data_IF_084644317923
#
_entry.id   IF_084644317923
#
_cell.length_a   1.000
_cell.length_b   1.000
_cell.length_c   1.000
_cell.angle_alpha   90.00
_cell.angle_beta   90.00
_cell.angle_gamma   90.00
#
_symmetry.space_group_name_H-M   'P 1'
#
loop_
_entity.id
_entity.type
_entity.pdbx_description
1 polymer ?
#
# COMPACT_ATOMS: atom_id res chain seq x y z
N UNK A 1 -4.18 7.37 -10.91
CA UNK A 1 -3.11 6.34 -11.32
C UNK A 1 -3.37 5.53 -12.42
N UNK A 2 -4.63 4.93 -12.56
CA UNK A 2 -4.99 3.93 -13.42
C UNK A 2 -5.42 4.65 -14.45
N UNK A 3 -6.19 6.04 -14.50
CA UNK A 3 -6.30 6.67 -16.16
C UNK A 3 -5.36 7.42 -16.28
N UNK A 4 -3.85 7.34 -15.79
CA UNK A 4 -3.21 7.63 -16.10
C UNK A 4 -2.47 6.88 -16.83
N UNK A 5 -2.38 5.15 -16.78
CA UNK A 5 -1.79 4.17 -17.25
C UNK A 5 -2.53 4.15 -18.42
N UNK A 6 -3.21 4.05 -18.31
CA UNK A 6 -4.36 4.16 -19.26
C UNK A 6 -3.96 5.34 -20.75
N UNK A 7 -4.44 6.37 -20.72
CA UNK A 7 -3.50 7.41 -21.12
C UNK A 7 -2.02 7.32 -21.83
N UNK A 8 -1.03 6.36 -21.10
CA UNK A 8 0.37 5.91 -21.76
C UNK A 8 0.48 4.96 -22.25
N UNK A 9 -0.04 3.84 -21.78
CA UNK A 9 0.01 2.69 -22.52
C UNK A 9 -1.22 1.92 -23.35
N UNK A 10 -2.90 3.07 -23.50
CA UNK A 10 -3.61 2.38 -24.05
C UNK A 10 -4.52 1.34 -23.03
N UNK A 11 -5.98 1.04 -24.09
CA UNK A 11 -6.72 0.48 -22.91
C UNK A 11 -6.22 -0.88 -22.70
N UNK A 12 -6.17 -1.57 -24.13
CA UNK A 12 -5.42 -2.80 -24.24
C UNK A 12 -4.12 -3.42 -23.90
N UNK A 13 -3.42 -2.11 -23.97
CA UNK A 13 -1.87 -2.65 -22.87
C UNK A 13 -2.20 -2.24 -21.57
N UNK A 14 -2.52 -1.31 -21.18
CA UNK A 14 -2.84 -1.11 -19.60
C UNK A 14 -3.44 -2.37 -18.90
N UNK A 15 -4.83 -2.85 -19.69
CA UNK A 15 -5.75 -4.04 -19.07
C UNK A 15 -4.62 -5.08 -18.95
N UNK A 16 -4.00 -5.24 -19.80
CA UNK A 16 -3.05 -6.19 -20.29
C UNK A 16 -1.60 -6.37 -19.38
N UNK A 17 -1.68 -5.07 -17.97
CA UNK A 17 -0.44 -5.14 -17.91
C UNK A 17 -1.10 -4.63 -15.97
N UNK A 18 -2.34 -4.56 -16.18
CA UNK A 18 -2.84 -4.28 -15.31
C UNK A 18 -3.88 -5.25 -14.69
N UNK A 19 -3.54 -6.63 -15.51
CA UNK A 19 -4.92 -7.94 -14.69
C UNK A 19 -5.35 -8.13 -13.61
N UNK A 20 -4.34 -7.51 -12.61
CA UNK A 20 -5.19 -7.28 -11.18
C UNK A 20 -3.98 -6.52 -10.37
N UNK A 21 -4.97 -5.61 -9.65
CA UNK A 21 -4.46 -4.36 -8.91
C UNK A 21 -5.03 -4.86 -7.31
N UNK A 22 -3.60 -5.02 -6.82
CA UNK A 22 -4.02 -4.96 -4.95
C UNK A 22 -3.80 -3.01 -4.80
N UNK A 23 -4.81 -2.53 -4.35
CA UNK A 23 -4.52 -1.47 -3.59
C UNK A 23 -4.65 -1.32 -1.94
N UNK A 24 -3.62 -1.40 -1.57
CA UNK A 24 -3.22 -0.99 -0.16
C UNK A 24 -3.22 0.01 0.10
N UNK A 25 -3.91 0.65 1.31
CA UNK A 25 -4.33 1.66 2.44
C UNK A 25 -4.71 2.10 3.62
N UNK A 26 -4.72 2.93 4.08
CA UNK A 26 -5.03 2.85 5.60
C UNK A 26 -5.71 4.01 6.01
N UNK A 27 -6.85 3.83 6.96
CA UNK A 27 -7.72 4.75 7.54
C UNK A 27 -7.81 4.47 8.73
N UNK A 28 -7.56 6.31 9.43
CA UNK A 28 -7.40 6.19 11.16
C UNK A 28 -8.80 6.48 11.30
N UNK A 29 -9.36 5.79 12.63
CA UNK A 29 -10.71 6.33 13.27
C UNK A 29 -9.71 6.99 14.93
N UNK A 30 -10.31 8.10 14.89
CA UNK A 30 -9.66 9.25 15.98
C UNK A 30 -10.85 8.80 17.07
N UNK A 31 -10.20 8.41 18.61
CA UNK A 31 -11.25 8.68 19.58
C UNK A 31 -10.77 9.31 20.95
N UNK A 32 -11.72 9.62 21.89
CA UNK A 32 -11.05 10.14 22.62
C UNK A 32 -10.11 9.19 23.92
N UNK A 33 -9.38 9.73 24.28
CA UNK A 33 -8.40 9.20 24.98
C UNK A 33 -8.83 8.12 26.15
N UNK A 34 -9.78 9.28 27.30
CA UNK A 34 -10.17 8.71 28.18
C UNK A 34 -11.26 7.45 27.88
N UNK A 35 -11.63 6.99 27.07
CA UNK A 35 -12.79 5.77 26.59
C UNK A 35 -11.99 4.64 25.81
N UNK A 36 -10.57 5.15 25.82
CA UNK A 36 -9.93 3.52 25.32
C UNK A 36 -8.67 4.09 25.08
N UNK A 37 -8.07 3.66 26.25
CA UNK A 37 -6.38 3.87 26.55
C UNK A 37 -5.22 2.99 26.27
N UNK A 38 -6.38 1.55 26.11
CA UNK A 38 -5.65 0.93 25.18
C UNK A 38 -4.90 1.06 23.64
N UNK A 39 -5.64 2.06 22.83
CA UNK A 39 -5.24 2.56 21.67
C UNK A 39 -4.65 3.86 21.61
N UNK A 40 -3.63 4.17 22.45
CA UNK A 40 -2.78 5.67 22.22
C UNK A 40 -2.04 5.91 20.80
N UNK A 41 -2.62 6.81 20.38
CA UNK A 41 -2.36 7.52 19.07
C UNK A 41 -1.49 8.71 19.31
N UNK A 42 -1.98 9.78 19.80
CA UNK A 42 -1.39 10.58 20.57
C UNK A 42 -1.63 11.30 21.88
N UNK A 43 -0.80 12.46 22.34
CA UNK A 43 -1.23 12.43 24.13
C UNK A 43 -2.51 12.77 24.63
N UNK A 44 -3.18 13.70 23.41
CA UNK A 44 -4.32 13.08 24.09
C UNK A 44 -5.84 12.47 23.41
N UNK A 45 -5.13 11.87 22.36
CA UNK A 45 -5.75 10.85 21.38
C UNK A 45 -5.86 9.57 21.22
N UNK A 46 -6.94 8.76 21.17
CA UNK A 46 -7.18 6.99 21.15
C UNK A 46 -6.82 7.30 19.60
N UNK A 47 -6.78 6.02 19.05
CA UNK A 47 -7.06 6.06 17.51
C UNK A 47 -6.94 4.53 17.41
N UNK A 48 -7.64 4.19 16.32
CA UNK A 48 -7.32 2.68 15.58
C UNK A 48 -7.48 2.97 14.10
N UNK A 49 -6.12 2.12 13.54
CA UNK A 49 -6.37 2.18 11.88
C UNK A 49 -6.23 1.03 11.29
N UNK A 50 -7.14 1.06 10.65
CA UNK A 50 -7.75 0.08 10.05
C UNK A 50 -6.77 -0.33 8.62
N UNK A 51 -6.47 -0.79 8.26
CA UNK A 51 -4.80 -1.56 7.11
C UNK A 51 -5.73 -2.35 6.03
N UNK A 52 -6.12 -1.65 4.70
CA UNK A 52 -7.19 -2.35 3.69
C UNK A 52 -6.54 -2.58 2.48
N UNK A 53 -6.67 -3.76 2.18
CA UNK A 53 -5.96 -4.49 1.09
C UNK A 53 -7.56 -4.96 0.05
N UNK A 54 -7.34 -3.86 -1.04
CA UNK A 54 -8.67 -4.49 -1.83
C UNK A 54 -8.35 -4.94 -3.58
N UNK A 55 -8.71 -6.25 -3.84
CA UNK A 55 -7.95 -6.34 -5.14
C UNK A 55 -9.15 -5.73 -6.38
N UNK A 56 -8.51 -5.26 -7.41
CA UNK A 56 -9.47 -4.95 -8.44
C UNK A 56 -9.32 -5.40 -9.82
N UNK A 57 -9.78 -6.20 -10.41
CA UNK A 57 -9.85 -7.11 -11.74
C UNK A 57 -10.78 -7.01 -12.44
N UNK A 58 -10.74 -7.27 -13.93
CA UNK A 58 -11.75 -6.54 -15.10
C UNK A 58 -13.31 -6.39 -14.61
N UNK A 59 -13.50 -7.23 -13.70
CA UNK A 59 -15.06 -7.38 -13.58
C UNK A 59 -15.48 -6.80 -12.08
N UNK A 60 -14.21 -6.78 -11.10
CA UNK A 60 -14.70 -6.89 -9.65
C UNK A 60 -13.84 -6.53 -9.03
N UNK A 61 -14.68 -5.61 -7.90
CA UNK A 61 -13.83 -5.08 -6.63
C UNK A 61 -14.04 -6.02 -5.47
N UNK A 62 -12.82 -6.72 -4.96
CA UNK A 62 -13.60 -7.36 -3.55
C UNK A 62 -11.80 -6.66 -2.41
N UNK A 63 -12.69 -6.70 -1.24
CA UNK A 63 -11.84 -6.68 -0.10
C UNK A 63 -10.65 -8.01 0.01
N UNK A 64 -9.63 -7.76 0.40
CA UNK A 64 -8.66 -8.50 0.44
C UNK A 64 -8.11 -8.96 1.59
N UNK A 65 -7.98 -8.13 2.49
CA UNK A 65 -7.60 -7.90 3.77
C UNK A 65 -7.98 -6.94 4.40
N UNK A 66 -8.40 -7.27 6.03
CA UNK A 66 -8.52 -5.42 6.83
C UNK A 66 -8.08 -6.26 7.90
N UNK A 67 -7.20 -5.23 8.57
CA UNK A 67 -6.35 -5.46 9.36
C UNK A 67 -6.09 -3.87 10.42
N UNK A 68 -7.18 -4.56 11.60
CA UNK A 68 -7.45 -3.28 13.05
C UNK A 68 -6.22 -3.33 13.35
N UNK A 69 -5.53 -2.35 13.95
CA UNK A 69 -4.34 -2.37 15.08
C UNK A 69 -4.70 -0.18 15.28
N UNK A 70 -3.68 -0.62 16.70
CA UNK A 70 -3.83 1.16 17.32
C UNK A 70 -3.29 2.12 16.53
N UNK A 71 -2.91 2.79 16.40
CA UNK A 71 -3.11 4.20 15.63
C UNK A 71 -1.46 4.54 15.60
N UNK A 72 -1.21 3.81 16.63
CA UNK A 72 0.22 4.82 16.50
C UNK A 72 1.33 4.12 16.00
N UNK A 73 1.45 2.44 15.48
CA UNK A 73 2.33 2.41 14.52
C UNK A 73 2.70 2.95 13.35
N UNK A 74 3.69 2.86 12.71
CA UNK A 74 3.69 3.27 11.34
C UNK A 74 3.14 2.07 10.22
N UNK A 75 2.75 2.55 9.25
CA UNK A 75 1.78 1.83 8.33
C UNK A 75 2.85 0.36 7.42
N UNK A 76 3.99 1.17 7.49
CA UNK A 76 5.20 0.36 6.44
C UNK A 76 5.41 -1.08 7.71
N UNK A 77 5.06 -1.44 8.61
CA UNK A 77 4.84 -2.23 9.81
C UNK A 77 3.83 -3.03 9.23
N UNK A 78 2.55 -2.87 8.79
CA UNK A 78 1.86 -4.07 7.85
C UNK A 78 1.63 -4.45 6.77
N UNK A 79 2.84 -3.76 5.69
CA UNK A 79 2.83 -3.69 4.52
C UNK A 79 2.90 -5.58 4.06
N UNK A 80 4.18 -6.15 4.73
CA UNK A 80 4.01 -7.31 4.34
C UNK A 80 2.99 -8.23 4.63
N UNK A 81 2.00 -7.73 5.61
CA UNK A 81 0.50 -8.67 5.52
C UNK A 81 -0.25 -7.97 4.93
N UNK A 82 -0.30 -7.44 4.00
CA UNK A 82 -1.10 -6.68 3.17
C UNK A 82 -0.67 -7.13 1.73
N UNK A 83 0.43 -7.17 1.00
CA UNK A 83 1.24 -7.57 0.26
C UNK A 83 -0.04 -8.98 -0.48
N UNK A 84 0.26 -9.31 -1.87
CA UNK A 84 -0.33 -10.21 -2.34
C UNK A 84 1.20 -11.13 -3.17
N UNK A 85 1.92 -11.91 -2.64
CA UNK A 85 2.75 -12.30 -3.70
C UNK A 85 2.53 -13.01 -4.79
N UNK A 86 1.80 -12.46 -5.41
CA UNK A 86 0.86 -13.13 -7.04
C UNK A 86 1.78 -12.40 -8.33
N UNK A 87 2.45 -13.55 -9.37
CA UNK A 87 2.85 -12.74 -10.22
C UNK A 87 2.14 -12.02 -11.15
N UNK A 88 0.95 -12.18 -10.92
CA UNK A 88 -0.18 -11.46 -12.10
C UNK A 88 -0.71 -10.20 -11.07
N UNK A 89 -0.15 -9.76 -9.95
CA UNK A 89 -0.95 -8.66 -9.42
C UNK A 89 0.01 -7.81 -9.10
N UNK A 90 -0.02 -6.19 -9.46
CA UNK A 90 0.71 -5.31 -9.02
C UNK A 90 0.12 -4.70 -7.80
N UNK A 91 0.84 -4.93 -6.92
CA UNK A 91 0.69 -3.92 -5.72
C UNK A 91 1.12 -2.84 -5.45
N UNK A 92 0.01 -1.63 -5.14
CA UNK A 92 -0.05 -0.68 -5.15
C UNK A 92 -0.12 0.28 -3.86
N UNK A 93 0.64 0.83 -3.53
CA UNK A 93 0.63 1.63 -1.76
C UNK A 93 0.74 2.69 -1.62
N UNK A 94 0.79 3.91 -1.00
CA UNK A 94 1.05 5.21 -0.64
C UNK A 94 2.56 5.60 -0.30
N UNK A 95 3.05 6.57 -0.39
CA UNK A 95 4.28 6.70 0.77
C UNK A 95 4.44 6.51 1.78
N UNK A 96 3.34 6.47 2.84
CA UNK A 96 3.48 5.80 4.56
C UNK A 96 3.77 4.68 4.07
N UNK A 97 3.68 3.81 3.21
CA UNK A 97 4.67 2.10 3.66
C UNK A 97 6.13 2.23 3.10
N UNK A 98 6.51 3.05 2.75
CA UNK A 98 7.67 3.49 2.10
C UNK A 98 9.35 2.98 2.42
N UNK A 99 9.35 1.78 2.23
CA UNK A 99 10.80 1.00 3.18
C UNK A 99 11.34 0.51 2.21
N UNK A 100 13.09 0.65 1.79
CA UNK A 100 13.69 0.18 0.82
C UNK A 100 14.19 -1.08 1.44
N UNK A 101 14.48 -1.66 1.94
CA UNK A 101 14.43 -3.15 2.74
C UNK A 101 13.23 -3.98 2.43
N UNK A 102 12.46 -3.56 2.54
CA UNK A 102 11.54 -4.23 1.67
C UNK A 102 11.03 -4.56 0.77
N UNK A 103 11.27 -3.27 0.01
CA UNK A 103 11.19 -3.43 -1.62
C UNK A 103 12.73 -4.14 -2.38
N UNK A 104 13.80 -4.22 -1.61
CA UNK A 104 15.01 -5.05 -1.87
C UNK A 104 14.67 -6.59 -2.20
N UNK A 105 13.93 -7.13 -0.96
CA UNK A 105 13.03 -8.27 -0.56
C UNK A 105 11.95 -8.48 -1.34
N UNK A 106 11.21 -8.02 -1.75
CA UNK A 106 10.13 -7.84 -2.83
C UNK A 106 10.67 -8.11 -4.02
N UNK A 107 11.53 -7.61 -4.98
CA UNK A 107 12.35 -7.17 -6.14
C UNK A 107 13.17 -8.56 -6.13
N UNK A 108 14.09 -9.07 -4.95
CA UNK A 108 14.24 -10.17 -4.93
C UNK A 108 13.14 -11.91 -4.75
N UNK A 109 12.01 -11.46 -4.32
CA UNK A 109 11.19 -12.57 -4.39
C UNK A 109 9.98 -12.31 -5.62
N UNK A 110 10.38 -11.61 -6.98
CA UNK A 110 9.74 -11.33 -8.18
C UNK A 110 8.40 -10.78 -7.34
N UNK A 111 8.09 -10.25 -6.64
CA UNK A 111 6.68 -9.64 -6.32
C UNK A 111 6.96 -7.81 -7.11
N UNK A 112 5.84 -7.97 -7.62
CA UNK A 112 5.66 -6.54 -8.44
C UNK A 112 5.08 -5.57 -7.25
N UNK A 113 5.53 -4.16 -7.08
CA UNK A 113 4.71 -2.99 -6.30
C UNK A 113 4.97 -1.86 -6.86
N UNK A 114 4.44 -0.60 -6.93
CA UNK A 114 3.99 0.72 -7.34
C UNK A 114 4.16 1.56 -6.25
N UNK A 115 4.79 2.34 -5.55
CA UNK A 115 4.90 3.03 -4.41
C UNK A 115 5.09 4.78 -4.81
N UNK A 116 4.77 5.70 -4.34
CA UNK A 116 5.22 7.26 -4.28
C UNK A 116 6.61 7.34 -4.02
N UNK A 117 7.52 7.36 -4.53
CA UNK A 117 8.92 7.87 -3.69
C UNK A 117 8.82 9.10 -2.41
N UNK A 118 9.53 9.22 -1.61
CA UNK A 118 9.76 10.30 -0.71
C UNK A 118 10.42 11.20 -1.01
N UNK A 119 10.42 12.39 -0.89
CA UNK A 119 11.06 13.75 -1.66
C UNK A 119 12.28 13.89 -1.19
N UNK A 120 12.65 13.45 -0.65
CA UNK A 120 14.31 13.25 0.06
C UNK A 120 14.80 11.96 -0.61
N UNK A 121 14.19 11.08 -1.00
CA UNK A 121 14.98 9.69 -1.59
C UNK A 121 16.07 10.54 -2.43
N UNK A 122 17.22 9.46 -2.51
CA UNK A 122 18.76 9.94 -3.10
C UNK A 122 18.61 9.15 -4.70
N UNK A 123 18.43 9.85 -5.55
CA UNK A 123 18.30 9.03 -6.86
C UNK A 123 20.26 8.80 -7.72
N UNK A 124 20.66 7.73 -7.63
CA UNK A 124 21.45 7.56 -8.27
C UNK A 124 21.43 6.72 -10.23
N UNK A 125 21.61 7.49 -10.73
CA UNK A 125 21.57 7.64 -12.30
C UNK A 125 22.98 7.21 -12.40
N UNK A 126 22.43 5.04 -12.85
CA UNK A 126 23.87 4.47 -13.43
C UNK A 126 23.36 4.87 -14.80
N UNK A 127 24.64 5.37 -15.58
CA UNK A 127 25.10 5.45 -17.29
C UNK A 127 25.43 4.09 -17.63
N UNK A 128 24.99 3.96 -18.28
CA UNK A 128 25.20 2.35 -19.13
C UNK A 128 26.52 2.53 -20.12
#
# INVERSE_FOLDING_TARGET
MIQKIHLILGPVKAEKVLDKLNLIDSSTISMCLSGYEWAVFRETKSGIKIHTSVLLCEEDVYPNKIIPTPARPADETKLNALIMPDEDVLNVFDRGYFNFKKFDAYSEEGIKFATRLKTNTKVHVIED
#
